data_IF_991253705294
#
_entry.id   IF_991253705294
#
_cell.length_a   1.000
_cell.length_b   1.000
_cell.length_c   1.000
_cell.angle_alpha   90.00
_cell.angle_beta   90.00
_cell.angle_gamma   90.00
#
_symmetry.space_group_name_H-M   'P 1'
#
loop_
_entity.id
_entity.type
_entity.pdbx_description
1 polymer ?
#
# COMPACT_ATOMS: atom_id res chain seq x y z
N UNK A 1 -7.32 18.45 15.96
CA UNK A 1 -6.93 18.13 15.77
C UNK A 1 -6.57 17.59 15.54
N UNK A 2 -6.29 17.18 15.44
CA UNK A 2 -6.19 17.16 15.21
C UNK A 2 -6.01 15.90 14.95
N UNK A 3 -5.31 15.70 15.01
CA UNK A 3 -5.19 15.23 14.54
C UNK A 3 -5.09 14.41 14.48
N UNK A 4 -5.23 13.26 13.97
CA UNK A 4 -4.88 12.70 13.86
C UNK A 4 -3.85 12.38 12.99
N UNK A 5 -4.31 11.59 13.13
CA UNK A 5 -3.80 11.62 12.39
C UNK A 5 -2.57 10.68 11.61
N UNK A 6 -2.25 11.51 11.85
CA UNK A 6 -0.60 11.43 12.12
C UNK A 6 -0.71 9.80 12.40
N UNK A 7 -1.17 9.22 13.39
CA UNK A 7 -0.82 8.50 13.75
C UNK A 7 -1.45 6.94 12.90
N UNK A 8 -1.49 7.02 11.72
CA UNK A 8 -2.30 6.08 10.80
C UNK A 8 -0.87 4.80 10.70
N UNK A 9 -0.90 3.61 11.02
CA UNK A 9 0.29 2.43 10.66
C UNK A 9 -0.92 1.33 9.65
N UNK A 10 -0.26 0.61 8.86
CA UNK A 10 -1.02 -0.24 8.27
C UNK A 10 -1.52 -1.65 9.46
N UNK A 11 -2.68 -1.83 9.13
CA UNK A 11 -3.17 -2.82 9.77
C UNK A 11 -1.95 -3.99 9.23
N UNK A 12 -2.94 -5.30 9.57
CA UNK A 12 -2.46 -6.51 9.20
C UNK A 12 -2.58 -6.77 7.79
N UNK A 13 -3.86 -6.37 7.29
CA UNK A 13 -3.86 -6.76 5.73
C UNK A 13 -3.21 -5.76 4.79
N UNK A 14 -3.35 -4.38 5.29
CA UNK A 14 -2.20 -3.68 4.59
C UNK A 14 -1.24 -3.72 4.82
N UNK A 15 -0.29 -4.62 5.81
CA UNK A 15 1.05 -4.80 5.80
C UNK A 15 0.98 -6.00 4.86
N UNK A 16 0.24 -7.09 4.96
CA UNK A 16 0.30 -8.41 4.23
C UNK A 16 0.71 -7.60 2.64
N UNK A 17 -0.08 -7.14 1.73
CA UNK A 17 0.08 -6.63 1.16
C UNK A 17 1.22 -6.22 0.68
N UNK A 18 1.21 -4.83 1.29
CA UNK A 18 2.94 -3.68 0.95
C UNK A 18 3.98 -4.34 1.37
N UNK A 19 4.03 -5.89 1.81
CA UNK A 19 5.52 -6.19 1.85
C UNK A 19 5.80 -7.18 1.06
N UNK A 20 5.14 -6.99 -0.08
CA UNK A 20 5.44 -7.90 -1.07
C UNK A 20 6.47 -6.51 -2.24
N UNK A 21 5.75 -5.19 -1.83
CA UNK A 21 6.08 -4.09 -2.54
C UNK A 21 7.66 -3.66 -2.74
N UNK A 22 8.07 -2.95 -3.73
CA UNK A 22 9.54 -1.87 -3.16
C UNK A 22 8.79 -0.91 -4.00
N UNK A 23 10.26 0.00 -4.06
CA UNK A 23 10.45 1.86 -4.28
C UNK A 23 10.42 1.27 -5.73
N UNK A 24 11.07 0.70 -6.22
CA UNK A 24 11.73 0.86 -7.42
C UNK A 24 10.76 0.27 -8.20
N UNK A 25 10.08 -1.13 -8.05
CA UNK A 25 9.00 -1.98 -9.12
C UNK A 25 7.78 -1.83 -9.38
N UNK A 26 7.52 -1.43 -10.16
CA UNK A 26 5.80 -1.97 -10.19
C UNK A 26 5.37 -3.61 -9.69
N UNK A 27 4.55 -3.77 -8.84
CA UNK A 27 4.13 -4.99 -9.18
C UNK A 27 2.66 -4.82 -9.17
N UNK A 28 2.50 -6.18 -10.20
CA UNK A 28 0.68 -6.22 -10.91
C UNK A 28 0.12 -7.30 -9.31
N UNK A 29 -0.81 -6.29 -9.39
CA UNK A 29 -1.80 -6.45 -8.30
C UNK A 29 -2.26 -8.13 -8.00
N UNK A 30 -2.70 -8.16 -9.57
CA UNK A 30 -3.49 -9.32 -9.27
C UNK A 30 -2.17 -10.81 -9.60
N UNK A 31 -1.05 -10.29 -9.20
CA UNK A 31 0.00 -11.42 -9.44
C UNK A 31 0.71 -11.35 -7.80
N UNK A 32 -0.15 -10.62 -6.95
CA UNK A 32 0.67 -10.70 -5.55
C UNK A 32 0.32 -12.39 -4.99
N UNK A 33 1.26 -12.75 -4.21
CA UNK A 33 0.51 -14.24 -3.49
C UNK A 33 -0.24 -13.91 -2.65
N UNK A 34 -0.94 -13.15 -2.29
CA UNK A 34 -2.03 -12.88 -1.07
C UNK A 34 -2.92 -11.64 -2.17
N UNK A 35 -4.65 -11.84 -1.82
CA UNK A 35 -5.01 -11.09 -2.62
C UNK A 35 -5.54 -9.50 -1.72
N UNK A 36 -5.54 -8.87 -3.10
CA UNK A 36 -5.49 -7.43 -2.67
C UNK A 36 -6.40 -6.95 -3.77
N UNK A 37 -7.65 -6.61 -2.68
CA UNK A 37 -9.03 -5.94 -3.09
C UNK A 37 -8.58 -4.37 -3.23
N UNK A 38 -9.82 -4.04 -4.19
CA UNK A 38 -9.96 -2.33 -4.25
C UNK A 38 -9.69 -1.59 -3.51
N UNK A 39 -10.85 -2.23 -2.44
CA UNK A 39 -11.08 -1.30 -1.55
C UNK A 39 -10.08 -1.26 -0.95
N UNK A 40 -9.18 -1.76 -0.66
CA UNK A 40 -7.82 -2.20 0.41
C UNK A 40 -6.69 -1.45 -0.41
N UNK A 41 -6.44 -1.65 -1.80
CA UNK A 41 -6.13 -0.64 -2.73
C UNK A 41 -5.70 0.79 -2.60
N UNK A 42 -7.37 1.17 -2.34
CA UNK A 42 -7.90 2.78 -2.37
C UNK A 42 -7.16 3.24 -0.60
N UNK A 43 -7.63 2.12 0.10
CA UNK A 43 -7.02 2.84 1.38
C UNK A 43 -5.48 2.91 1.53
N UNK A 44 -4.92 2.29 0.82
CA UNK A 44 -3.70 2.44 1.29
C UNK A 44 -2.97 3.70 0.48
N UNK A 45 -3.66 3.58 -0.91
CA UNK A 45 -3.55 4.50 -1.60
C UNK A 45 -3.68 6.53 -1.20
N UNK A 46 -5.11 6.16 -0.58
CA UNK A 46 -5.57 7.39 0.32
C UNK A 46 -4.45 7.51 1.36
N UNK A 47 -3.74 7.25 1.99
CA UNK A 47 -2.59 7.22 2.64
C UNK A 47 -0.90 7.72 2.38
N UNK A 48 -1.52 7.90 0.75
CA UNK A 48 -0.24 7.96 -0.02
C UNK A 48 1.05 6.76 0.47
N UNK A 49 0.72 6.12 0.91
CA UNK A 49 1.49 4.46 0.87
C UNK A 49 2.14 4.04 -0.53
N UNK A 50 0.78 4.22 -1.01
CA UNK A 50 1.25 3.68 -2.78
C UNK A 50 0.90 4.46 -3.68
N UNK A 51 1.60 4.08 -4.92
CA UNK A 51 0.92 4.61 -6.04
C UNK A 51 0.51 3.44 -6.74
N UNK A 52 -0.46 3.98 -7.60
CA UNK A 52 -1.43 3.01 -8.46
C UNK A 52 -1.36 3.26 -9.91
N UNK A 53 -1.30 2.52 -10.53
CA UNK A 53 -1.67 2.64 -12.30
C UNK A 53 -1.79 1.90 -13.03
N UNK A 54 -2.79 2.01 -14.34
CA UNK A 54 -3.12 0.57 -14.63
C UNK A 54 -4.76 0.70 -13.94
N UNK A 55 -5.19 -0.58 -14.85
CA UNK A 55 -6.85 -0.71 -14.35
C UNK A 55 -7.00 -1.71 -14.69
N UNK A 56 -8.10 -2.29 -13.77
CA UNK A 56 -8.17 -4.33 -13.85
C UNK A 56 -7.08 -5.34 -13.70
N UNK A 57 -7.29 -5.74 -14.70
CA UNK A 57 -6.22 -7.02 -14.27
C UNK A 57 -4.76 -6.29 -14.78
N UNK A 58 -4.74 -5.14 -14.76
CA UNK A 58 -2.94 -5.06 -15.25
C UNK A 58 -2.97 -3.56 -14.04
N UNK A 59 -3.72 -3.71 -12.91
CA UNK A 59 -3.32 -2.37 -11.90
C UNK A 59 -1.92 -2.76 -11.61
N UNK A 60 -1.28 -1.67 -11.81
CA UNK A 60 0.06 -1.78 -10.95
C UNK A 60 0.61 -1.22 -9.75
N UNK A 61 1.16 -1.21 -8.88
CA UNK A 61 0.91 -0.87 -7.43
C UNK A 61 2.93 -0.96 -7.21
N UNK A 62 3.30 0.41 -6.72
CA UNK A 62 4.66 0.43 -6.19
C UNK A 62 4.38 1.42 -4.79
N UNK A 63 5.51 0.84 -3.58
CA UNK A 63 5.60 1.50 -2.78
C UNK A 63 6.29 2.97 -2.31
N UNK A 64 5.63 3.96 -2.03
CA UNK A 64 5.70 4.90 -1.51
C UNK A 64 7.22 4.86 -0.88
N UNK A 65 7.88 6.58 -0.56
CA UNK A 65 8.95 6.67 0.86
C UNK A 65 7.72 6.61 2.09
N UNK A 66 7.20 7.20 1.87
CA UNK A 66 6.01 7.60 3.22
C UNK A 66 5.63 5.85 3.31
N UNK A 67 5.14 5.02 2.33
CA UNK A 67 4.35 3.95 2.60
C UNK A 67 5.92 2.73 3.05
N UNK A 68 6.93 2.93 2.92
CA UNK A 68 7.72 2.37 3.34
C UNK A 68 8.24 3.03 5.33
N UNK A 69 8.06 3.92 5.16
CA UNK A 69 8.16 4.73 6.22
C UNK A 69 6.83 3.95 7.20
N UNK A 70 5.82 3.87 6.65
CA UNK A 70 4.89 3.48 7.73
C UNK A 70 5.30 2.23 7.83
N UNK A 71 5.92 1.46 7.03
CA UNK A 71 5.89 -0.07 7.74
C UNK A 71 7.15 -0.57 8.70
N UNK A 72 8.02 0.38 8.58
CA UNK A 72 9.32 0.78 9.38
C UNK A 72 8.70 1.48 11.00
N UNK A 73 7.94 2.44 10.80
CA UNK A 73 7.09 2.79 12.41
C UNK A 73 6.31 2.05 13.43
N UNK A 74 5.86 0.83 12.48
CA UNK A 74 4.98 0.23 12.90
C UNK A 74 4.89 -0.68 13.77
N UNK A 75 6.08 -1.06 14.04
CA UNK A 75 6.33 -1.81 15.30
C UNK A 75 6.32 -1.41 16.63
#
# INVERSE_FOLDING_TARGET
MTGKQSAEFPNMAQRAVMQYLSLDDWKIAARLPIPAGELLLNRIRSYGWVEIQGEKHYTAIRLTPAGLQAMRSAI
#
